data_IF_811999958146
#
_entry.id   IF_811999958146
#
_cell.length_a   1.000
_cell.length_b   1.000
_cell.length_c   1.000
_cell.angle_alpha   90.00
_cell.angle_beta   90.00
_cell.angle_gamma   90.00
#
_symmetry.space_group_name_H-M   'P 1'
#
loop_
_entity.id
_entity.type
_entity.pdbx_description
1 polymer ?
#
# COMPACT_ATOMS: atom_id res chain seq x y z
N UNK A 1 -11.76 14.80 -1.77
CA UNK A 1 -12.45 14.44 -3.05
C UNK A 1 -11.98 14.69 -3.95
N UNK A 2 -11.32 13.61 -4.95
CA UNK A 2 -10.40 13.66 -6.09
C UNK A 2 -11.83 14.11 -6.97
N UNK A 3 -11.67 15.30 -8.39
CA UNK A 3 -11.93 15.59 -9.39
C UNK A 3 -13.07 14.70 -9.84
N UNK A 4 -14.16 14.56 -10.67
CA UNK A 4 -15.04 13.57 -11.15
C UNK A 4 -14.22 12.92 -12.57
N UNK A 5 -13.55 12.23 -12.75
CA UNK A 5 -13.03 11.63 -14.28
C UNK A 5 -11.58 12.12 -14.42
N UNK A 6 -10.84 12.13 -13.45
CA UNK A 6 -9.51 11.57 -13.23
C UNK A 6 -9.26 9.93 -12.68
N UNK A 7 -9.01 9.06 -13.24
CA UNK A 7 -8.84 7.83 -12.64
C UNK A 7 -8.11 7.99 -11.93
N UNK A 8 -8.53 7.51 -10.47
CA UNK A 8 -7.87 7.14 -9.65
C UNK A 8 -6.74 6.14 -9.69
N UNK A 9 -5.53 6.79 -10.20
CA UNK A 9 -4.42 5.26 -9.96
C UNK A 9 -3.74 5.54 -8.87
N UNK A 10 -4.37 5.03 -8.12
CA UNK A 10 -3.88 4.50 -6.61
C UNK A 10 -3.33 3.50 -6.93
N UNK A 11 -1.61 3.93 -6.60
CA UNK A 11 -1.00 2.50 -6.58
C UNK A 11 -1.57 1.31 -5.15
N UNK A 12 -1.34 1.99 -3.89
CA UNK A 12 -1.75 0.88 -2.80
C UNK A 12 -3.16 1.57 -2.06
N UNK A 13 -4.58 0.86 -1.82
CA UNK A 13 -5.42 1.36 -1.13
C UNK A 13 -4.91 1.98 0.27
N UNK A 14 -5.38 3.03 0.11
CA UNK A 14 -5.09 4.12 1.34
C UNK A 14 -5.67 3.45 2.97
N UNK A 15 -6.44 3.13 2.92
CA UNK A 15 -7.64 2.93 3.80
C UNK A 15 -8.53 1.59 3.55
N UNK A 16 -7.80 0.77 4.75
CA UNK A 16 -8.91 -0.66 4.80
C UNK A 16 -9.42 -0.45 6.24
N UNK A 17 -10.13 0.61 7.00
CA UNK A 17 -10.50 0.62 8.18
C UNK A 17 -11.01 -0.34 9.00
N UNK A 18 -11.77 -1.45 8.12
CA UNK A 18 -12.49 -2.66 8.92
C UNK A 18 -11.08 -3.73 9.19
N UNK A 19 -9.96 -3.79 8.58
CA UNK A 19 -9.10 -4.33 8.90
C UNK A 19 -7.44 -3.06 9.82
N UNK A 20 -7.74 -2.05 10.39
CA UNK A 20 -6.98 -1.36 11.19
C UNK A 20 -6.08 -0.53 9.87
N UNK A 21 -5.85 -1.05 9.07
CA UNK A 21 -5.13 -0.44 8.03
C UNK A 21 -5.45 0.65 7.24
N UNK A 22 -4.61 1.60 7.47
CA UNK A 22 -4.28 3.39 7.83
C UNK A 22 -3.09 3.52 7.44
N UNK A 23 -3.11 4.70 6.41
CA UNK A 23 -1.98 5.55 6.22
C UNK A 23 -0.75 5.02 5.34
N UNK A 24 -1.47 3.99 4.31
CA UNK A 24 -0.22 3.51 3.53
C UNK A 24 0.17 4.54 2.44
N UNK A 25 1.60 4.69 2.56
CA UNK A 25 2.27 5.58 1.43
C UNK A 25 3.69 5.33 1.65
N UNK A 26 4.18 6.58 1.12
CA UNK A 26 5.99 6.53 0.84
C UNK A 26 6.75 5.32 0.58
N UNK A 27 6.20 4.35 -0.92
CA UNK A 27 6.71 3.64 -1.23
C UNK A 27 7.38 3.26 -2.22
N UNK A 28 7.90 2.46 -1.85
CA UNK A 28 9.19 2.03 -3.68
C UNK A 28 8.85 0.81 -4.21
N UNK A 29 9.10 0.53 -5.73
CA UNK A 29 8.83 -0.77 -6.16
C UNK A 29 10.06 -1.24 -6.89
N UNK A 30 9.96 -2.41 -6.67
CA UNK A 30 11.26 -3.26 -6.80
C UNK A 30 10.86 -4.50 -8.16
N UNK A 31 11.56 -4.93 -9.04
CA UNK A 31 11.82 -5.68 -9.25
C UNK A 31 12.78 -7.50 -8.57
N UNK A 32 12.38 -8.62 -8.27
CA UNK A 32 12.90 -9.69 -7.88
C UNK A 32 14.37 -9.84 -8.57
N UNK A 33 15.58 -10.00 -8.37
CA UNK A 33 16.26 -10.93 -9.05
C UNK A 33 16.50 -12.27 -10.10
N UNK A 34 15.64 -12.98 -9.27
CA UNK A 34 15.28 -14.37 -9.34
C UNK A 34 14.43 -14.52 -10.25
N UNK A 35 13.28 -13.58 -10.31
CA UNK A 35 11.36 -14.19 -11.11
C UNK A 35 11.38 -12.66 -11.66
N UNK A 36 10.39 -13.01 -12.72
CA UNK A 36 9.44 -11.62 -12.99
C UNK A 36 8.46 -11.45 -12.26
N UNK A 37 8.71 -10.98 -11.14
CA UNK A 37 8.09 -10.87 -10.10
C UNK A 37 8.55 -9.38 -9.30
N UNK A 38 7.26 -8.53 -8.88
CA UNK A 38 7.57 -7.23 -8.87
C UNK A 38 7.18 -6.82 -7.17
N UNK A 39 7.93 -6.58 -6.25
CA UNK A 39 7.54 -6.08 -4.85
C UNK A 39 7.10 -4.52 -4.64
N UNK A 40 6.15 -4.59 -3.59
CA UNK A 40 6.24 -2.49 -3.19
C UNK A 40 6.56 -2.78 -1.86
N UNK A 41 7.51 -2.22 -1.31
CA UNK A 41 7.57 -1.84 -0.25
C UNK A 41 7.21 -0.43 0.15
N UNK A 42 6.43 -0.19 1.23
CA UNK A 42 5.62 1.11 2.10
C UNK A 42 5.24 1.16 3.43
N UNK A 43 5.14 2.30 3.81
CA UNK A 43 5.02 1.99 5.31
C UNK A 43 3.13 2.13 5.33
N UNK A 44 2.99 1.76 7.00
CA UNK A 44 1.21 1.92 7.24
C UNK A 44 1.35 2.46 8.77
N UNK A 45 0.55 2.45 9.21
CA UNK A 45 0.47 3.12 10.85
C UNK A 45 0.38 1.42 11.18
N UNK A 46 1.53 1.37 12.66
CA UNK A 46 1.63 -0.09 13.01
C UNK A 46 0.11 -0.28 13.48
N UNK A 47 0.15 -1.51 13.34
CA UNK A 47 -0.90 -2.47 14.15
C UNK A 47 -0.37 -3.28 15.19
N UNK A 48 -1.49 -3.85 16.46
CA UNK A 48 -2.63 -3.02 16.18
C UNK A 48 -2.88 -1.51 16.75
N UNK A 49 -3.77 -0.85 15.52
CA UNK A 49 -3.62 0.46 15.91
C UNK A 49 -3.95 1.23 17.84
N UNK A 50 -4.50 0.07 18.64
CA UNK A 50 -5.01 0.31 20.25
C UNK A 50 -3.47 0.11 21.09
N UNK A 51 -2.23 -0.60 20.32
CA UNK A 51 -1.16 -0.34 20.85
C UNK A 51 -0.57 1.22 20.98
N UNK A 52 -0.71 2.03 19.89
CA UNK A 52 -0.69 3.35 19.41
C UNK A 52 -1.99 4.16 19.51
N UNK A 53 -2.37 5.00 20.53
CA UNK A 53 -3.17 5.23 20.49
C UNK A 53 -2.69 6.83 20.24
N UNK A 54 -1.69 7.24 20.34
CA UNK A 54 -0.90 8.89 19.67
C UNK A 54 -0.02 8.62 18.91
N UNK A 55 0.80 9.63 18.27
CA UNK A 55 1.89 9.06 17.73
C UNK A 55 1.86 8.19 15.99
N UNK A 56 0.71 8.05 15.91
CA UNK A 56 0.92 7.29 14.69
C UNK A 56 1.50 7.66 13.03
N UNK A 57 1.77 8.88 13.26
CA UNK A 57 2.60 9.45 11.94
C UNK A 57 4.44 8.89 12.08
N UNK A 58 4.40 8.55 13.40
CA UNK A 58 6.05 7.97 13.77
C UNK A 58 6.35 6.53 14.14
N UNK A 59 4.91 5.84 14.85
CA UNK A 59 4.33 4.79 15.24
C UNK A 59 4.05 4.04 13.60
N UNK A 60 4.97 3.52 12.62
CA UNK A 60 4.68 3.04 11.30
C UNK A 60 5.80 1.74 11.47
N UNK A 61 5.21 1.19 10.72
CA UNK A 61 5.68 -0.52 10.28
C UNK A 61 5.96 -0.59 8.74
N UNK A 62 6.62 -1.64 8.08
CA UNK A 62 6.56 -1.84 6.76
C UNK A 62 6.32 -2.88 6.44
N UNK A 63 5.57 -2.89 5.43
CA UNK A 63 5.48 -3.61 4.41
C UNK A 63 5.65 -3.72 3.45
N UNK A 64 5.30 -5.26 2.80
CA UNK A 64 5.86 -5.82 1.78
C UNK A 64 4.35 -6.47 0.87
N UNK A 65 4.12 -6.35 -0.15
CA UNK A 65 3.33 -6.81 -1.49
C UNK A 65 3.57 -6.93 -2.58
N UNK A 66 2.54 -7.80 -3.35
CA UNK A 66 3.08 -8.00 -4.78
C UNK A 66 2.75 -6.99 -5.73
N UNK A 67 3.44 -7.05 -6.84
CA UNK A 67 2.97 -6.17 -7.70
C UNK A 67 2.22 -6.60 -9.24
N UNK A 68 1.55 -6.47 -9.38
CA UNK A 68 0.85 -7.12 -10.56
C UNK A 68 0.52 -6.01 -11.95
N UNK A 69 0.48 -6.84 -13.02
CA UNK A 69 0.10 -6.00 -14.16
C UNK A 69 -1.00 -6.92 -14.69
N UNK A 70 -1.96 -5.72 -15.64
CA UNK A 70 -3.04 -6.09 -16.60
C UNK A 70 -2.43 -6.68 -17.58
N UNK A 71 -3.68 -6.94 -18.88
CA UNK A 71 -2.91 -7.33 -20.17
C UNK A 71 -2.94 -6.26 -20.71
N UNK A 72 -3.25 -5.12 -20.19
CA UNK A 72 -3.06 -3.56 -21.26
C UNK A 72 -1.22 -2.93 -20.37
N UNK A 73 -0.66 -3.82 -19.59
CA UNK A 73 0.50 -3.55 -18.78
C UNK A 73 0.03 -2.24 -17.59
N UNK A 74 -1.25 -2.09 -17.18
CA UNK A 74 -1.46 -1.13 -16.26
C UNK A 74 -1.09 -2.22 -14.73
N UNK A 75 -0.58 -1.25 -13.84
CA UNK A 75 -0.48 -1.56 -12.45
C UNK A 75 -1.99 -2.21 -11.90
N UNK A 76 -1.98 -3.42 -11.51
CA UNK A 76 -3.58 -3.68 -10.74
C UNK A 76 -3.27 -2.90 -9.48
N UNK A 77 -4.43 -2.14 -8.87
CA UNK A 77 -4.48 -1.63 -7.14
C UNK A 77 -4.31 -2.64 -6.20
N UNK A 78 -3.11 -2.07 -5.51
CA UNK A 78 -2.29 -3.10 -4.44
C UNK A 78 -3.53 -3.56 -3.24
N UNK A 79 -3.51 -4.77 -2.86
CA UNK A 79 -4.53 -4.51 -1.34
C UNK A 79 -3.81 -4.83 -0.78
N UNK A 80 -3.50 -3.94 0.47
CA UNK A 80 -2.49 -4.34 1.57
C UNK A 80 -2.65 -5.80 2.24
N UNK A 81 -1.90 -6.58 2.26
CA UNK A 81 -2.07 -7.69 3.42
C UNK A 81 -1.83 -7.49 4.91
N UNK A 82 -2.37 -8.19 5.51
CA UNK A 82 -2.20 -8.28 7.26
C UNK A 82 -1.09 -8.87 7.70
#
# INVERSE_FOLDING_TARGET
MFPPGIPNYLVIDIKRPEEGILGTGHHCIMKTPAQDAWIIAYHRFALPLAEYPEGKGYHRETCLDSVEFDENGLMKKIIPSL
#
